data_IF_711537277269
#
_entry.id   IF_711537277269
#
_cell.length_a   1.000
_cell.length_b   1.000
_cell.length_c   1.000
_cell.angle_alpha   90.00
_cell.angle_beta   90.00
_cell.angle_gamma   90.00
#
_symmetry.space_group_name_H-M   'P 1'
#
loop_
_entity.id
_entity.type
_entity.pdbx_description
1 polymer ?
#
# COMPACT_ATOMS: atom_id res chain seq x y z
N UNK A 1 24.31 0.93 5.34
CA UNK A 1 23.21 -0.38 4.98
C UNK A 1 22.09 0.11 5.35
N UNK A 2 21.18 0.48 6.66
CA UNK A 2 20.03 0.46 6.88
C UNK A 2 19.35 0.89 5.89
N UNK A 3 19.78 2.51 5.57
CA UNK A 3 18.75 3.18 4.20
C UNK A 3 18.71 2.22 2.80
N UNK A 4 19.60 1.42 2.61
CA UNK A 4 18.98 0.31 1.75
C UNK A 4 18.54 -0.46 1.83
N UNK A 5 18.30 -1.48 2.84
CA UNK A 5 17.21 -2.43 3.84
C UNK A 5 15.88 -1.28 3.82
N UNK A 6 15.91 -0.33 4.34
CA UNK A 6 14.62 0.80 4.26
C UNK A 6 13.97 0.76 2.78
N UNK A 7 14.75 1.33 1.69
CA UNK A 7 14.23 1.56 0.61
C UNK A 7 13.66 0.47 -0.28
N UNK A 8 14.94 -0.96 -0.09
CA UNK A 8 14.01 -2.11 -0.28
C UNK A 8 12.52 -2.35 0.37
N UNK A 9 12.09 -2.82 1.84
CA UNK A 9 11.30 -2.47 1.90
C UNK A 9 10.31 -2.15 1.80
N UNK A 10 10.09 -0.51 1.67
CA UNK A 10 9.40 0.47 0.62
C UNK A 10 9.03 0.10 -0.65
N UNK A 11 9.60 -0.10 -1.09
CA UNK A 11 9.62 -0.82 -2.83
C UNK A 11 8.77 -1.97 -2.60
N UNK A 12 8.97 -3.15 -1.95
CA UNK A 12 8.49 -4.15 -1.48
C UNK A 12 6.52 -3.15 -1.24
N UNK A 13 6.46 -3.02 0.09
CA UNK A 13 5.00 -2.55 0.53
C UNK A 13 4.79 -1.76 -0.92
N UNK A 14 4.98 -0.95 -1.77
CA UNK A 14 3.97 -0.24 -2.51
C UNK A 14 4.05 -1.40 -3.67
N UNK A 15 4.66 -2.01 -4.24
CA UNK A 15 4.24 -3.20 -5.22
C UNK A 15 3.29 -4.24 -4.60
N UNK A 16 2.87 -4.80 -3.17
CA UNK A 16 2.22 -5.55 -2.48
C UNK A 16 0.67 -4.79 -2.07
N UNK A 17 0.89 -3.26 -1.76
CA UNK A 17 -0.71 -2.50 -1.72
C UNK A 17 -1.74 -2.58 -2.76
N UNK A 18 -1.52 -2.43 -4.02
CA UNK A 18 -2.49 -2.58 -5.08
C UNK A 18 -2.98 -3.86 -5.05
N UNK A 19 -2.16 -5.09 -4.85
CA UNK A 19 -2.85 -6.16 -4.89
C UNK A 19 -3.72 -6.34 -3.94
N UNK A 20 -3.36 -6.04 -2.65
CA UNK A 20 -4.09 -5.91 -1.46
C UNK A 20 -4.91 -5.39 -1.54
N UNK A 21 -5.17 -3.52 -2.29
CA UNK A 21 -6.62 -3.47 -2.20
C UNK A 21 -7.45 -4.09 -3.31
N UNK A 22 -7.01 -5.05 -4.10
CA UNK A 22 -7.89 -5.83 -5.63
C UNK A 22 -8.45 -6.59 -4.61
N UNK A 23 -7.30 -7.37 -4.06
CA UNK A 23 -7.98 -8.68 -3.64
C UNK A 23 -8.82 -8.29 -2.31
N UNK A 24 -8.72 -7.31 -1.55
CA UNK A 24 -9.11 -7.17 -0.43
C UNK A 24 -10.60 -6.28 -0.48
N UNK A 25 -11.03 -6.00 -1.60
CA UNK A 25 -11.94 -4.89 -1.71
C UNK A 25 -11.87 -3.28 -1.07
N UNK A 26 -10.53 -3.51 -0.87
CA UNK A 26 -10.26 -1.99 -0.13
C UNK A 26 -11.20 -0.91 -0.79
N UNK A 27 -12.71 -0.66 -0.24
CA UNK A 27 -13.35 0.55 -0.64
C UNK A 27 -12.24 2.17 -0.73
N UNK A 28 -12.54 2.79 -1.59
CA UNK A 28 -11.53 3.64 -0.95
C UNK A 28 -12.60 4.17 0.04
N UNK A 29 -12.23 4.93 1.09
CA UNK A 29 -13.25 5.54 1.77
C UNK A 29 -13.99 6.92 1.23
N UNK A 30 -15.03 6.14 0.52
CA UNK A 30 -15.74 7.38 0.43
C UNK A 30 -15.44 7.92 1.20
N UNK A 31 -15.25 9.26 1.61
CA UNK A 31 -15.36 10.70 2.02
C UNK A 31 -17.31 10.77 1.71
N UNK A 32 -18.16 9.87 2.33
CA UNK A 32 -19.55 10.16 2.17
C UNK A 32 -19.37 11.55 3.17
N UNK A 33 -19.46 12.73 2.43
CA UNK A 33 -19.67 13.94 3.13
C UNK A 33 -21.49 13.73 3.02
N UNK A 34 -21.60 13.12 4.14
CA UNK A 34 -23.22 13.26 4.18
C UNK A 34 -23.58 13.95 5.71
#
# INVERSE_FOLDING_TARGET
MFKVTVARLLTAVVLVTPVIMLIGGAATPGVSWT
#
